data_IF_801760074111
#
_entry.id   IF_801760074111
#
_cell.length_a   1.000
_cell.length_b   1.000
_cell.length_c   1.000
_cell.angle_alpha   90.00
_cell.angle_beta   90.00
_cell.angle_gamma   90.00
#
_symmetry.space_group_name_H-M   'P 1'
#
loop_
_entity.id
_entity.type
_entity.pdbx_description
1 polymer ?
#
# COMPACT_ATOMS: atom_id res chain seq x y z
N UNK A 1 13.24 3.71 -33.45
CA UNK A 1 12.75 2.68 -32.65
C UNK A 1 11.81 3.09 -31.74
N UNK A 2 10.70 2.92 -31.45
CA UNK A 2 10.07 3.59 -30.35
C UNK A 2 10.42 2.84 -29.03
N UNK A 3 10.87 3.91 -28.32
CA UNK A 3 10.63 2.78 -27.38
C UNK A 3 9.16 2.54 -26.70
N UNK A 4 9.19 1.40 -26.24
CA UNK A 4 8.44 0.78 -25.53
C UNK A 4 8.22 1.48 -23.91
N UNK A 5 7.39 2.60 -23.86
CA UNK A 5 7.51 3.22 -22.37
C UNK A 5 6.49 2.64 -21.97
N UNK A 6 6.48 1.79 -21.37
CA UNK A 6 5.15 0.93 -20.14
C UNK A 6 5.11 1.86 -19.17
N UNK A 7 3.79 2.16 -19.36
CA UNK A 7 3.77 3.04 -18.11
C UNK A 7 3.85 2.64 -16.43
N UNK A 8 3.74 3.61 -15.63
CA UNK A 8 4.25 3.06 -14.01
C UNK A 8 3.49 1.94 -13.79
N UNK A 9 3.60 0.88 -12.95
CA UNK A 9 2.69 0.17 -12.34
C UNK A 9 2.40 0.53 -10.86
N UNK A 10 1.06 1.14 -11.06
CA UNK A 10 0.38 1.54 -9.80
C UNK A 10 -0.05 0.57 -8.43
N UNK A 11 0.24 0.68 -7.39
CA UNK A 11 -0.10 -0.22 -6.86
C UNK A 11 -0.90 0.62 -5.56
N UNK A 12 -2.17 0.37 -5.06
CA UNK A 12 -3.07 1.30 -4.27
C UNK A 12 -3.85 0.34 -3.46
N UNK A 13 -3.53 0.41 -2.13
CA UNK A 13 -4.37 -0.23 -0.90
C UNK A 13 -5.27 1.06 0.09
N UNK A 14 -6.45 0.36 0.11
CA UNK A 14 -7.14 1.07 0.73
C UNK A 14 -7.31 0.25 2.28
N UNK A 15 -7.05 1.10 3.41
CA UNK A 15 -6.62 0.59 4.58
C UNK A 15 -7.83 0.21 5.70
N UNK A 16 -8.80 1.17 5.49
CA UNK A 16 -10.11 1.73 6.12
C UNK A 16 -11.06 0.16 5.56
N UNK A 17 -10.85 0.18 4.03
CA UNK A 17 -11.64 -0.96 3.63
C UNK A 17 -11.04 -2.55 3.67
N UNK A 18 -10.09 -2.56 4.17
CA UNK A 18 -9.04 -3.81 4.12
C UNK A 18 -9.38 -4.69 5.98
N UNK A 19 -9.45 -5.76 6.15
CA UNK A 19 -9.72 -6.52 7.50
C UNK A 19 -8.14 -6.64 7.85
N UNK A 20 -7.22 -6.94 7.14
CA UNK A 20 -5.93 -6.74 7.32
C UNK A 20 -4.92 -6.37 6.40
N UNK A 21 -4.54 -4.79 6.11
CA UNK A 21 -4.23 -4.20 5.78
C UNK A 21 -2.52 -4.17 6.15
N UNK A 22 -1.85 -4.97 7.10
CA UNK A 22 -0.53 -5.16 7.06
C UNK A 22 -0.14 -6.58 6.48
N UNK A 23 -1.38 -7.31 6.55
CA UNK A 23 -1.34 -8.57 5.32
C UNK A 23 -0.98 -8.80 4.10
N UNK A 24 -2.44 -7.96 3.86
CA UNK A 24 -1.93 -7.16 2.10
C UNK A 24 -1.01 -6.74 1.65
N UNK A 25 -1.05 -5.31 2.37
CA UNK A 25 0.65 -4.55 2.44
C UNK A 25 1.17 -5.14 1.76
N UNK A 26 2.02 -6.31 3.13
CA UNK A 26 3.35 -7.17 2.56
C UNK A 26 2.88 -8.42 1.28
N UNK A 27 1.51 -8.72 0.87
CA UNK A 27 1.26 -9.20 -0.19
C UNK A 27 1.93 -8.61 -1.41
N UNK A 28 1.20 -7.17 -1.61
CA UNK A 28 1.47 -6.19 -2.34
C UNK A 28 3.08 -5.88 -2.88
N UNK A 29 3.43 -5.76 -1.68
CA UNK A 29 5.20 -5.37 -1.66
C UNK A 29 6.04 -6.39 -2.12
N UNK A 30 5.65 -8.04 -1.65
CA UNK A 30 6.27 -9.01 -2.71
C UNK A 30 5.99 -9.00 -3.93
N UNK A 31 5.03 -8.42 -4.41
CA UNK A 31 4.83 -8.32 -5.91
C UNK A 31 5.38 -7.45 -7.03
N UNK A 32 5.48 -6.53 -6.15
CA UNK A 32 6.18 -4.86 -6.75
C UNK A 32 7.67 -5.76 -6.80
N UNK A 33 8.64 -5.90 -5.49
CA UNK A 33 9.52 -6.16 -5.48
C UNK A 33 9.77 -7.51 -6.66
N UNK A 34 9.18 -8.25 -6.48
CA UNK A 34 9.09 -9.26 -7.75
C UNK A 34 8.71 -8.68 -8.96
N UNK A 35 8.48 -7.99 -9.66
CA UNK A 35 8.38 -7.05 -10.75
C UNK A 35 9.77 -6.29 -10.83
N UNK A 36 10.19 -6.05 -10.26
CA UNK A 36 11.26 -4.67 -10.03
C UNK A 36 12.29 -6.06 -10.39
N UNK A 37 12.38 -7.11 -10.10
CA UNK A 37 13.71 -7.65 -10.62
C UNK A 37 13.69 -8.25 -11.33
N UNK A 38 12.43 -8.18 -12.14
CA UNK A 38 12.46 -9.00 -13.37
C UNK A 38 11.99 -7.91 -14.67
N UNK A 39 11.62 -6.90 -14.31
CA UNK A 39 11.36 -5.72 -15.61
C UNK A 39 12.68 -4.59 -15.30
N UNK A 40 12.93 -4.58 -14.21
CA UNK A 40 13.91 -3.80 -13.84
C UNK A 40 13.32 -2.19 -13.29
N UNK A 41 13.61 -1.13 -12.90
CA UNK A 41 13.07 0.37 -12.88
C UNK A 41 13.27 0.35 -11.02
N UNK A 42 12.74 1.20 -10.81
CA UNK A 42 12.43 1.65 -9.61
C UNK A 42 10.89 1.48 -8.55
N UNK A 43 10.96 1.41 -7.56
CA UNK A 43 9.70 1.96 -6.60
C UNK A 43 9.48 2.71 -5.88
N UNK A 44 8.43 3.62 -6.42
CA UNK A 44 8.42 4.93 -5.99
C UNK A 44 6.59 4.84 -5.20
N UNK A 45 7.48 6.28 -4.18
CA UNK A 45 5.90 6.59 -3.55
C UNK A 45 4.97 7.88 -4.26
N UNK A 46 4.06 8.09 -4.17
CA UNK A 46 3.26 9.25 -4.80
C UNK A 46 3.74 10.22 -5.54
N UNK A 47 5.02 10.50 -4.42
CA UNK A 47 5.91 11.77 -4.75
C UNK A 47 6.52 11.65 -5.70
N UNK A 48 6.91 10.16 -6.31
CA UNK A 48 8.50 9.80 -7.07
C UNK A 48 9.26 9.64 -6.43
N UNK A 49 9.73 9.61 -5.05
CA UNK A 49 10.94 9.25 -4.31
C UNK A 49 10.70 7.73 -3.84
N UNK A 50 12.23 7.03 -3.25
CA UNK A 50 12.22 5.93 -3.56
C UNK A 50 11.54 5.28 -2.05
N UNK A 51 10.89 4.58 -1.98
CA UNK A 51 9.89 4.11 -0.86
C UNK A 51 10.41 3.44 -0.03
N UNK A 52 10.26 3.28 1.23
CA UNK A 52 10.96 2.46 2.55
C UNK A 52 9.58 1.81 2.93
N UNK A 53 9.71 0.44 2.87
CA UNK A 53 8.90 -0.35 3.37
C UNK A 53 8.25 -0.01 4.91
N UNK A 54 9.36 0.31 5.79
CA UNK A 54 8.88 0.32 6.78
C UNK A 54 8.04 1.34 7.16
N UNK A 55 8.31 2.80 6.20
CA UNK A 55 7.58 4.27 6.42
C UNK A 55 6.27 3.54 6.05
N UNK A 56 5.73 2.79 5.07
CA UNK A 56 4.92 2.40 5.06
C UNK A 56 3.83 1.32 5.98
N UNK A 57 4.88 0.60 6.93
CA UNK A 57 4.13 -0.35 7.61
C UNK A 57 4.00 0.62 9.17
N UNK A 58 4.97 1.66 9.34
CA UNK A 58 4.64 2.95 10.41
C UNK A 58 3.34 3.47 10.37
N UNK A 59 3.05 4.00 9.00
CA UNK A 59 1.61 4.54 8.37
C UNK A 59 0.68 3.57 8.58
N UNK A 60 0.44 2.32 8.32
CA UNK A 60 -0.49 1.34 8.25
C UNK A 60 -0.52 1.01 9.83
N UNK A 61 0.11 0.74 10.58
CA UNK A 61 0.61 0.75 12.03
C UNK A 61 -0.62 2.01 12.64
N UNK A 62 0.14 3.29 12.35
CA UNK A 62 -0.25 4.22 13.17
C UNK A 62 -1.78 4.56 12.70
N UNK A 63 -3.00 4.02 11.53
CA UNK A 63 -3.40 4.19 10.83
C UNK A 63 -4.39 3.34 11.31
N UNK A 64 -3.93 2.06 11.84
CA UNK A 64 -5.00 0.77 12.89
C UNK A 64 -5.29 1.19 14.15
N UNK A 65 -3.89 1.77 14.69
CA UNK A 65 -4.09 2.53 16.06
C UNK A 65 -5.35 3.21 16.24
N UNK A 66 -5.15 4.54 15.13
CA UNK A 66 -6.30 5.30 15.12
C UNK A 66 -7.87 4.82 14.94
N UNK A 67 -7.95 3.63 14.06
CA UNK A 67 -9.12 2.89 14.35
C UNK A 67 -9.37 2.36 15.55
N UNK A 68 -8.81 1.43 16.01
CA UNK A 68 -8.79 0.87 17.47
C UNK A 68 -9.20 2.37 18.66
N UNK A 69 -8.84 3.21 18.59
CA UNK A 69 -8.91 4.37 19.51
C UNK A 69 -10.86 5.04 19.34
N UNK A 70 -10.83 5.00 18.18
CA UNK A 70 -12.29 5.07 17.50
C UNK A 70 -13.41 4.44 17.82
N UNK A 71 -12.92 2.95 18.30
CA UNK A 71 -13.59 1.73 18.39
C UNK A 71 -14.13 1.33 17.14
N UNK A 72 -13.21 1.13 16.39
CA UNK A 72 -13.31 0.54 14.95
C UNK A 72 -12.39 -0.29 14.91
N UNK A 73 -12.75 -2.03 14.24
CA UNK A 73 -11.67 -2.40 13.50
C UNK A 73 -11.64 -1.90 11.98
N UNK A 74 -10.81 -2.24 11.13
CA UNK A 74 -10.31 -2.02 9.93
C UNK A 74 -11.26 -2.81 9.32
N UNK A 75 -11.88 -2.81 7.78
CA UNK A 75 -12.65 -3.48 7.44
C UNK A 75 -14.00 -3.97 7.96
N UNK A 76 -14.46 -3.85 8.66
CA UNK A 76 -15.96 -3.18 9.73
C UNK A 76 -16.67 -2.53 8.64
N UNK A 77 -18.47 -2.86 8.58
CA UNK A 77 -19.03 -2.33 7.97
C UNK A 77 -19.24 -0.58 8.64
N UNK A 78 -18.80 -0.49 9.67
CA UNK A 78 -19.14 0.92 10.24
C UNK A 78 -17.94 1.46 10.09
N UNK A 79 -16.93 0.86 9.74
CA UNK A 79 -15.70 1.77 9.32
C UNK A 79 -15.71 2.21 8.00
N UNK A 80 -16.34 1.86 7.18
CA UNK A 80 -16.74 2.12 5.56
C UNK A 80 -17.39 3.39 5.64
N UNK A 81 -18.63 3.44 6.75
CA UNK A 81 -19.35 5.24 6.85
C UNK A 81 -18.60 6.86 7.05
N UNK A 82 -17.31 5.83 7.57
CA UNK A 82 -16.56 7.10 8.14
C UNK A 82 -15.19 7.53 6.84
N UNK A 83 -15.24 6.85 5.92
CA UNK A 83 -14.92 7.77 3.89
C UNK A 83 -15.58 7.23 2.90
#
# INVERSE_FOLDING_TARGET
MAEDTFDDLVFVINIARNSNPLKAFNAMWRAAEYIQKRLGGSLLDETHREISKDNYIEIINNTIGRFKKWGFKPGEDVALFLF
#
